data_IF_588857567563
#
_entry.id   IF_588857567563
#
_cell.length_a   1.000
_cell.length_b   1.000
_cell.length_c   1.000
_cell.angle_alpha   90.00
_cell.angle_beta   90.00
_cell.angle_gamma   90.00
#
_symmetry.space_group_name_H-M   'P 1'
#
loop_
_entity.id
_entity.type
_entity.pdbx_description
1 polymer ?
#
# COMPACT_ATOMS: atom_id res chain seq x y z
N UNK A 1 23.82 1.18 8.86
CA UNK A 1 23.10 0.39 8.25
C UNK A 1 21.78 0.95 9.15
N UNK A 2 20.43 1.48 7.91
CA UNK A 2 19.01 1.99 8.50
C UNK A 2 18.42 0.65 8.68
N UNK A 3 18.44 0.13 9.83
CA UNK A 3 17.47 -1.15 10.02
C UNK A 3 15.90 -0.97 8.84
N UNK A 4 15.63 -1.94 8.29
CA UNK A 4 14.46 -2.19 7.78
C UNK A 4 13.33 -2.64 8.46
N UNK A 5 13.19 -2.18 10.18
CA UNK A 5 12.82 -3.23 11.20
C UNK A 5 11.85 -2.30 11.58
N UNK A 6 11.48 -1.36 11.26
CA UNK A 6 10.04 -0.39 12.09
C UNK A 6 9.28 0.35 10.51
N UNK A 7 8.15 -0.24 10.23
CA UNK A 7 7.53 0.16 9.03
C UNK A 7 6.58 0.69 9.61
N UNK A 8 5.96 0.60 10.71
CA UNK A 8 4.93 1.35 11.42
C UNK A 8 5.60 2.68 11.47
N UNK A 9 6.49 3.68 12.42
CA UNK A 9 6.76 5.45 12.18
C UNK A 9 6.66 5.70 10.49
N UNK A 10 7.45 4.83 9.72
CA UNK A 10 7.07 5.25 8.57
C UNK A 10 5.79 5.65 7.69
N UNK A 11 4.68 4.16 8.01
CA UNK A 11 3.39 4.47 7.59
C UNK A 11 2.80 5.47 8.51
N UNK A 12 2.89 6.37 9.65
CA UNK A 12 2.70 7.32 10.24
C UNK A 12 3.03 8.94 9.92
N UNK A 13 4.37 8.54 9.43
CA UNK A 13 4.82 10.02 8.46
C UNK A 13 3.78 10.17 7.53
N UNK A 14 3.03 8.94 6.60
CA UNK A 14 1.87 9.70 5.59
C UNK A 14 0.76 9.62 6.16
N UNK A 15 0.44 11.23 6.19
CA UNK A 15 -0.89 11.56 6.11
C UNK A 15 -2.24 10.78 6.09
N UNK A 16 -2.29 10.05 5.29
CA UNK A 16 -3.23 9.36 4.71
C UNK A 16 -3.24 8.19 5.82
N UNK A 17 -2.10 7.41 5.50
CA UNK A 17 -2.33 6.18 6.44
C UNK A 17 -2.29 6.35 7.72
N UNK A 18 -1.40 7.71 8.43
CA UNK A 18 -2.21 8.07 9.87
C UNK A 18 -3.61 7.84 10.12
N UNK A 19 -3.75 8.90 9.40
CA UNK A 19 -5.51 8.73 9.43
C UNK A 19 -6.29 7.56 9.37
N UNK A 20 -5.98 6.32 8.41
CA UNK A 20 -6.80 5.51 8.99
C UNK A 20 -6.44 4.73 10.33
N UNK A 21 -5.09 4.80 10.59
CA UNK A 21 -4.60 4.23 11.66
C UNK A 21 -5.55 4.66 12.70
N UNK A 22 -5.51 6.20 12.66
CA UNK A 22 -5.98 6.72 14.15
C UNK A 22 -7.33 6.23 14.33
N UNK A 23 -7.59 6.23 12.96
CA UNK A 23 -9.28 5.45 12.91
C UNK A 23 -9.28 3.94 13.24
N UNK A 24 -8.39 3.59 13.27
CA UNK A 24 -8.70 2.01 13.74
C UNK A 24 -8.33 2.07 14.93
N UNK A 25 -7.52 2.52 15.65
CA UNK A 25 -6.37 2.72 17.13
C UNK A 25 -7.64 3.79 17.47
N UNK A 26 -8.78 4.79 17.48
CA UNK A 26 -9.36 5.69 18.26
C UNK A 26 -10.54 4.67 18.79
N UNK A 27 -10.93 4.03 17.65
CA UNK A 27 -12.34 3.32 18.07
C UNK A 27 -13.64 4.01 17.80
N UNK A 28 -13.01 5.46 17.84
CA UNK A 28 -14.42 6.72 18.73
C UNK A 28 -15.55 7.07 17.07
N UNK A 29 -15.23 6.07 15.91
CA UNK A 29 -16.40 6.43 14.68
C UNK A 29 -16.34 5.29 14.11
N UNK A 30 -17.09 4.01 14.04
CA UNK A 30 -17.60 3.28 13.71
C UNK A 30 -18.12 3.07 12.18
N UNK A 31 -17.89 4.21 11.73
CA UNK A 31 -18.66 4.47 10.19
C UNK A 31 -17.50 4.55 9.54
N UNK A 32 -16.56 5.00 9.90
CA UNK A 32 -15.09 5.03 9.21
C UNK A 32 -14.38 4.09 9.12
N UNK A 33 -14.48 3.10 10.33
CA UNK A 33 -13.70 1.88 10.62
C UNK A 33 -14.08 0.83 9.34
N UNK A 34 -15.73 1.05 9.25
CA UNK A 34 -16.57 0.01 8.31
C UNK A 34 -16.16 0.54 7.00
N UNK A 35 -16.12 1.89 6.73
CA UNK A 35 -16.07 2.34 5.47
C UNK A 35 -14.06 2.16 5.28
N UNK A 36 -13.21 1.93 5.63
CA UNK A 36 -11.73 1.32 5.59
C UNK A 36 -11.61 0.01 5.73
N UNK A 37 -12.47 -0.94 6.39
CA UNK A 37 -12.72 -2.36 6.48
C UNK A 37 -13.01 -2.83 5.28
N UNK A 38 -14.03 -2.26 4.31
CA UNK A 38 -15.02 -2.36 3.02
C UNK A 38 -13.75 -2.36 2.20
N UNK A 39 -12.85 -1.47 2.36
CA UNK A 39 -11.92 -0.76 1.20
C UNK A 39 -10.59 -1.88 1.16
N UNK A 40 -11.11 -3.20 2.37
CA UNK A 40 -9.76 -4.16 2.57
C UNK A 40 -8.64 -3.85 3.41
N UNK A 41 -9.13 -2.87 4.32
CA UNK A 41 -7.45 -2.32 5.37
C UNK A 41 -8.12 -2.71 6.05
N UNK A 42 -7.08 -3.24 7.05
CA UNK A 42 -7.15 -4.05 8.18
C UNK A 42 -5.88 -4.16 9.09
N UNK A 43 -5.65 -3.63 10.66
CA UNK A 43 -4.77 -3.90 11.39
C UNK A 43 -4.40 -5.22 12.05
N UNK A 44 -3.01 -5.30 12.01
CA UNK A 44 -2.26 -6.26 12.53
C UNK A 44 -1.18 -5.34 13.34
N UNK A 45 -0.96 -5.51 14.68
CA UNK A 45 -0.03 -5.26 15.29
C UNK A 45 0.39 -3.73 15.15
N UNK A 46 -0.79 -2.68 15.21
CA UNK A 46 -0.97 -1.65 15.07
C UNK A 46 0.13 -1.31 13.02
N UNK A 47 0.14 -2.04 12.61
CA UNK A 47 0.75 -1.87 11.05
C UNK A 47 -0.22 -2.14 9.80
N UNK A 48 -0.31 -1.54 9.56
CA UNK A 48 -1.66 -0.79 7.89
C UNK A 48 -1.00 -2.16 7.23
N UNK A 49 -1.98 -3.03 6.71
CA UNK A 49 -2.62 -4.27 5.79
C UNK A 49 -3.12 -3.53 4.89
N UNK A 50 -3.52 -4.32 3.40
CA UNK A 50 -4.71 -3.96 2.31
C UNK A 50 -4.62 -5.16 2.15
N UNK A 51 -6.09 -5.95 2.04
CA UNK A 51 -6.29 -6.87 0.96
C UNK A 51 -6.16 -6.29 -0.67
N UNK A 52 -6.07 -6.58 -1.38
CA UNK A 52 -5.86 -6.24 -2.86
C UNK A 52 -7.33 -6.63 -4.03
N UNK A 53 -7.70 -5.94 -4.01
CA UNK A 53 -9.16 -6.23 -4.67
C UNK A 53 -8.94 -6.64 -6.24
N UNK A 54 -7.67 -6.61 -6.54
CA UNK A 54 -7.40 -7.41 -8.08
C UNK A 54 -7.18 -8.75 -8.13
N UNK A 55 -6.58 -9.11 -6.85
CA UNK A 55 -6.22 -10.81 -7.04
C UNK A 55 -7.25 -11.44 -5.13
N UNK A 56 -7.91 -12.55 -5.92
CA UNK A 56 -8.50 -12.83 -4.88
C UNK A 56 -7.95 -13.93 -4.03
N UNK A 57 -6.95 -13.45 -3.02
CA UNK A 57 -6.09 -13.97 -2.37
C UNK A 57 -6.55 -13.72 -0.35
N UNK A 58 -6.47 -14.53 -0.17
CA UNK A 58 -6.95 -14.05 1.28
C UNK A 58 -5.86 -13.70 2.33
N UNK A 59 -4.78 -13.32 1.56
CA UNK A 59 -3.56 -12.92 2.23
C UNK A 59 -3.87 -11.17 1.90
N UNK A 60 -3.23 -10.43 3.30
CA UNK A 60 -3.35 -9.22 3.31
C UNK A 60 -2.18 -8.66 2.74
N UNK A 61 -1.45 -7.59 2.48
CA UNK A 61 -0.40 -7.32 2.03
C UNK A 61 -0.16 -6.13 2.64
N UNK A 62 1.19 -5.64 2.74
CA UNK A 62 1.74 -4.58 3.47
C UNK A 62 1.35 -3.30 2.46
N UNK A 63 0.95 -1.99 3.66
CA UNK A 63 1.07 -0.86 2.86
C UNK A 63 1.76 -0.25 3.11
N UNK A 64 2.86 -0.07 1.62
CA UNK A 64 4.12 0.96 1.54
C UNK A 64 3.37 2.60 1.99
N UNK A 65 4.24 3.14 2.90
CA UNK A 65 3.83 4.60 2.50
C UNK A 65 4.27 5.23 1.64
N UNK A 66 3.34 6.60 0.70
CA UNK A 66 4.43 6.90 -0.14
C UNK A 66 5.51 7.63 -0.51
N UNK A 67 6.13 7.85 0.73
CA UNK A 67 7.63 8.39 0.69
C UNK A 67 8.55 7.20 0.43
N UNK A 68 8.12 6.12 1.16
CA UNK A 68 9.18 4.41 0.86
C UNK A 68 8.76 3.81 -0.46
N UNK A 69 7.37 4.25 -1.29
CA UNK A 69 7.15 3.34 -2.40
C UNK A 69 8.37 4.03 -3.23
N UNK A 70 8.82 5.08 -3.81
CA UNK A 70 9.64 5.56 -4.42
C UNK A 70 11.04 5.05 -3.99
N UNK A 71 11.46 4.68 -2.72
CA UNK A 71 12.45 3.89 -2.20
C UNK A 71 12.83 2.17 -2.68
N UNK A 72 11.59 2.06 -2.32
CA UNK A 72 11.17 0.19 -2.73
C UNK A 72 11.09 0.33 -4.32
N UNK A 73 10.16 0.65 -5.23
CA UNK A 73 10.36 0.68 -6.66
C UNK A 73 11.77 0.91 -7.19
N UNK A 74 12.51 1.79 -6.62
CA UNK A 74 14.31 2.05 -6.85
C UNK A 74 14.84 0.82 -6.90
N UNK A 75 14.55 0.36 -5.26
CA UNK A 75 15.21 -1.38 -4.87
C UNK A 75 15.24 -2.57 -5.80
N UNK A 76 13.87 -2.34 -6.43
CA UNK A 76 13.15 -3.68 -7.24
C UNK A 76 13.72 -3.33 -8.93
N UNK A 77 14.14 -2.14 -9.10
CA UNK A 77 14.71 -1.69 -10.49
C UNK A 77 16.06 -1.85 -10.98
N UNK A 78 17.16 -1.63 -9.24
CA UNK A 78 18.17 -2.11 -9.44
C UNK A 78 18.58 -3.32 -9.42
N UNK A 79 17.22 -4.31 -9.58
CA UNK A 79 17.69 -5.96 -10.09
C UNK A 79 17.84 -6.48 -10.74
N UNK A 80 18.93 -6.65 -11.75
CA UNK A 80 18.43 -7.57 -12.99
C UNK A 80 17.68 -8.83 -12.79
N UNK A 81 16.72 -8.45 -12.67
CA UNK A 81 16.01 -9.71 -13.10
C UNK A 81 14.76 -9.39 -13.81
N UNK A 82 15.50 -8.92 -15.23
CA UNK A 82 14.43 -9.12 -16.53
C UNK A 82 14.48 -10.09 -16.75
N UNK A 83 13.26 -11.10 -16.28
CA UNK A 83 12.94 -12.33 -16.74
C UNK A 83 12.06 -12.43 -16.24
N UNK A 84 10.56 -12.16 -17.11
CA UNK A 84 9.31 -13.16 -16.99
C UNK A 84 8.33 -12.21 -15.99
N UNK A 85 7.61 -11.28 -16.27
CA UNK A 85 6.13 -11.02 -16.88
C UNK A 85 5.41 -9.79 -17.01
N UNK A 86 5.02 -9.86 -17.89
CA UNK A 86 3.64 -9.00 -18.18
C UNK A 86 4.37 -7.55 -18.61
N UNK A 87 5.51 -7.14 -19.84
CA UNK A 87 5.50 -6.10 -20.42
C UNK A 87 5.05 -6.09 -21.68
N UNK A 88 3.40 -5.84 -21.52
CA UNK A 88 2.60 -5.84 -23.07
C UNK A 88 1.32 -5.15 -22.50
N UNK A 89 0.82 -3.96 -22.81
CA UNK A 89 1.38 -2.97 -24.06
C UNK A 89 0.86 -1.57 -23.54
N UNK A 90 2.11 -0.29 -24.11
CA UNK A 90 1.65 0.33 -25.23
C UNK A 90 0.66 1.06 -24.83
N UNK A 91 1.02 2.55 -24.50
CA UNK A 91 -0.25 3.64 -24.59
C UNK A 91 -0.72 3.77 -25.87
N UNK A 92 -1.67 4.07 -26.71
CA UNK A 92 -1.79 5.28 -28.12
C UNK A 92 -2.58 6.13 -27.53
N UNK A 93 -2.87 7.34 -27.44
CA UNK A 93 -3.38 8.57 -27.16
C UNK A 93 -4.57 9.06 -28.29
N UNK A 94 -5.58 9.74 -27.82
CA UNK A 94 -6.86 10.42 -28.75
C UNK A 94 -6.22 10.77 -30.12
N UNK A 95 -6.86 10.82 -30.91
CA UNK A 95 -7.48 11.86 -31.53
C UNK A 95 -9.18 11.83 -31.91
N UNK A 96 -9.47 12.59 -31.67
CA UNK A 96 -10.40 12.84 -32.01
C UNK A 96 -11.15 13.57 -34.10
N UNK A 97 -12.08 12.83 -34.39
CA UNK A 97 -13.18 13.39 -35.59
C UNK A 97 -14.40 13.80 -35.59
#
# INVERSE_FOLDING_TARGET
MRNSKDIRPEQSKDEELKKIIDCFENSSKEENFANWSSRGYIMNQRILYRYSPEVETEQAQLVVPFQEKERVLQQYHDVPTAGQYGAERTYNKVASR
#
